data_IF_778637399113
#
_entry.id   IF_778637399113
#
_cell.length_a   1.000
_cell.length_b   1.000
_cell.length_c   1.000
_cell.angle_alpha   90.00
_cell.angle_beta   90.00
_cell.angle_gamma   90.00
#
_symmetry.space_group_name_H-M   'P 1'
#
loop_
_entity.id
_entity.type
_entity.pdbx_description
1 polymer ?
#
# COMPACT_ATOMS: atom_id res chain seq x y z
N UNK A 1 1.33 -9.86 -11.92
CA UNK A 1 0.41 -9.62 -11.31
C UNK A 1 0.85 -8.36 -10.99
N UNK A 2 -0.42 -7.04 -10.78
CA UNK A 2 -0.15 -5.64 -10.30
C UNK A 2 -1.24 -5.66 -8.62
N UNK A 3 -0.37 -4.97 -7.49
CA UNK A 3 -1.35 -4.18 -6.63
C UNK A 3 -1.40 -3.17 -6.44
N UNK A 4 -2.30 -2.12 -6.73
CA UNK A 4 -2.25 -0.94 -6.08
C UNK A 4 -3.51 -0.42 -4.29
N UNK A 5 -1.88 0.34 -4.13
CA UNK A 5 -2.73 0.58 -2.93
C UNK A 5 -2.72 1.89 -2.10
N UNK A 6 -3.62 1.88 -1.26
CA UNK A 6 -3.82 3.69 -0.90
C UNK A 6 -3.98 3.50 0.47
N UNK A 7 -3.75 4.70 1.62
CA UNK A 7 -3.59 4.64 2.49
C UNK A 7 -3.15 6.09 3.02
N UNK A 8 -3.72 6.35 4.17
CA UNK A 8 -3.63 7.87 4.95
C UNK A 8 -2.09 7.62 6.23
N UNK A 9 -1.83 8.36 6.48
CA UNK A 9 -1.09 8.96 7.40
C UNK A 9 -1.39 9.86 8.26
N UNK A 10 -0.72 9.75 9.94
CA UNK A 10 -0.54 11.05 10.53
C UNK A 10 0.35 11.69 10.57
N UNK A 11 0.04 12.91 11.50
CA UNK A 11 1.72 13.98 11.06
C UNK A 11 3.08 13.26 12.00
N UNK A 12 2.48 12.22 12.69
CA UNK A 12 3.71 11.58 13.02
C UNK A 12 4.38 10.37 12.47
N UNK A 13 3.54 9.97 11.23
CA UNK A 13 4.06 9.33 10.11
C UNK A 13 3.71 8.10 10.43
N UNK A 14 2.78 7.72 11.64
CA UNK A 14 1.97 6.55 11.81
C UNK A 14 0.64 6.35 10.55
N UNK A 15 0.35 5.24 10.65
CA UNK A 15 -0.67 4.67 9.89
C UNK A 15 -2.15 5.55 10.23
N UNK A 16 -2.92 6.32 9.35
CA UNK A 16 -4.66 6.48 9.77
C UNK A 16 -5.03 6.00 8.99
N UNK A 17 -5.19 4.10 10.09
CA UNK A 17 -6.38 3.19 9.43
C UNK A 17 -5.23 2.27 8.88
N UNK A 18 -5.77 1.15 7.71
CA UNK A 18 -5.49 -0.14 7.39
C UNK A 18 -4.81 0.65 5.85
N UNK A 19 -4.36 0.57 5.37
CA UNK A 19 -4.08 0.66 4.11
C UNK A 19 -5.11 -0.74 3.23
N UNK A 20 -5.19 0.11 1.76
CA UNK A 20 -6.97 -0.65 1.22
C UNK A 20 -6.59 -1.18 0.09
N UNK A 21 -6.74 -1.96 -0.56
CA UNK A 21 -6.78 -2.28 -2.37
C UNK A 21 -7.78 -1.34 -2.97
N UNK A 22 -7.13 -0.25 -3.80
CA UNK A 22 -7.34 0.27 -4.87
C UNK A 22 -8.11 -0.86 -6.00
N UNK A 23 -6.56 -1.38 -6.62
CA UNK A 23 -7.45 -2.20 -7.73
C UNK A 23 -6.29 -3.14 -7.94
N UNK A 24 -6.54 -4.35 -8.22
CA UNK A 24 -5.52 -5.25 -8.63
C UNK A 24 -5.39 -5.77 -10.12
N UNK A 25 -4.97 -5.97 -10.85
CA UNK A 25 -4.67 -6.44 -12.50
C UNK A 25 -3.41 -7.51 -12.99
N UNK A 26 -3.81 -8.40 -14.21
CA UNK A 26 -3.42 -9.42 -14.32
C UNK A 26 -3.47 -10.77 -13.29
N UNK A 27 -4.90 -10.92 -13.37
CA UNK A 27 -5.31 -11.86 -12.17
C UNK A 27 -5.97 -13.09 -13.64
N UNK A 28 -5.91 -13.97 -13.76
CA UNK A 28 -6.18 -15.20 -13.81
C UNK A 28 -6.57 -16.20 -12.95
N UNK A 29 -7.51 -17.45 -13.70
CA UNK A 29 -8.17 -18.71 -12.50
C UNK A 29 -6.89 -19.09 -12.26
N UNK A 30 -6.04 -19.35 -12.44
CA UNK A 30 -4.45 -19.82 -12.42
C UNK A 30 -4.17 -19.26 -11.10
N UNK A 31 -4.01 -18.03 -11.24
CA UNK A 31 -3.27 -17.48 -10.10
C UNK A 31 -4.18 -16.49 -9.10
N UNK A 32 -5.28 -16.82 -9.30
CA UNK A 32 -6.29 -16.11 -8.05
C UNK A 32 -6.00 -16.20 -6.77
N UNK A 33 -5.57 -17.46 -6.13
CA UNK A 33 -5.30 -17.83 -4.19
C UNK A 33 -4.02 -16.76 -4.59
N UNK A 34 -2.88 -16.86 -5.38
CA UNK A 34 -1.84 -15.81 -5.22
C UNK A 34 -2.31 -14.31 -5.09
N UNK A 35 -3.33 -14.04 -6.19
CA UNK A 35 -3.72 -12.31 -5.48
C UNK A 35 -4.13 -12.20 -4.68
N UNK A 36 -4.68 -12.81 -4.06
CA UNK A 36 -5.29 -12.52 -2.76
C UNK A 36 -3.92 -12.47 -1.20
N UNK A 37 -2.85 -13.12 -1.85
CA UNK A 37 -2.10 -13.26 -0.78
C UNK A 37 -1.00 -12.33 -1.03
N UNK A 38 -1.21 -11.66 -3.04
CA UNK A 38 -0.07 -10.90 -3.22
C UNK A 38 -0.35 -9.46 -2.35
N UNK A 39 -1.65 -9.32 -2.54
CA UNK A 39 -2.44 -7.88 -1.58
C UNK A 39 -2.06 -8.00 -0.37
N UNK A 40 -2.39 -9.08 0.37
CA UNK A 40 -1.82 -8.97 1.80
C UNK A 40 -0.59 -8.99 2.39
N UNK A 41 0.36 -9.01 1.36
CA UNK A 41 1.79 -8.76 1.83
C UNK A 41 1.72 -7.61 1.42
N UNK A 42 1.71 -6.91 0.71
CA UNK A 42 1.40 -5.86 0.22
C UNK A 42 1.68 -4.99 1.34
N UNK A 43 -0.11 -4.78 1.55
CA UNK A 43 -1.02 -4.28 3.16
C UNK A 43 0.43 -4.49 4.28
N UNK A 44 1.04 -5.61 4.41
CA UNK A 44 2.10 -6.09 5.76
C UNK A 44 3.14 -5.30 5.19
N UNK A 45 3.82 -4.98 4.23
CA UNK A 45 5.01 -4.24 4.43
C UNK A 45 4.44 -2.89 4.52
N UNK A 46 3.33 -1.91 4.15
CA UNK A 46 2.93 -0.92 4.47
C UNK A 46 2.78 -0.50 6.02
N UNK A 47 2.21 -2.07 6.65
CA UNK A 47 2.43 -1.68 8.30
C UNK A 47 3.64 -1.82 8.78
N UNK A 48 4.65 -2.45 7.91
CA UNK A 48 6.19 -3.02 8.72
C UNK A 48 6.74 -1.71 8.62
N UNK A 49 6.52 -1.11 7.45
CA UNK A 49 7.61 0.44 7.02
C UNK A 49 6.84 1.79 7.64
N UNK A 50 5.93 1.64 8.68
CA UNK A 50 4.84 2.23 9.92
C UNK A 50 5.96 2.53 11.37
N UNK A 51 6.35 3.63 11.24
CA UNK A 51 5.94 4.86 11.23
C UNK A 51 7.42 5.86 10.03
N UNK A 52 7.07 6.21 8.94
CA UNK A 52 7.25 6.30 8.09
C UNK A 52 7.78 7.68 9.02
N UNK A 53 9.65 8.12 8.39
CA UNK A 53 9.90 9.44 8.86
C UNK A 53 10.05 10.17 7.98
N UNK A 54 8.90 11.22 7.40
CA UNK A 54 8.63 12.09 6.72
C UNK A 54 8.55 13.56 7.49
N UNK A 55 9.20 14.57 6.16
CA UNK A 55 9.67 15.83 6.99
C UNK A 55 7.92 16.75 7.64
N UNK A 56 8.01 16.91 8.33
CA UNK A 56 6.30 17.77 8.70
C UNK A 56 5.73 18.79 8.29
N UNK A 57 6.79 19.42 7.76
CA UNK A 57 6.61 20.53 7.02
C UNK A 57 5.53 20.85 5.84
N UNK A 58 5.79 19.95 5.19
CA UNK A 58 4.69 18.91 3.68
C UNK A 58 3.89 17.94 4.20
N UNK A 59 3.86 17.85 5.59
CA UNK A 59 2.53 17.05 5.62
C UNK A 59 1.06 16.83 4.89
N UNK A 60 0.56 18.08 4.47
CA UNK A 60 -0.43 18.41 3.41
C UNK A 60 -0.64 17.37 2.12
N UNK A 61 1.04 17.19 1.78
CA UNK A 61 1.20 16.62 0.57
C UNK A 61 1.81 15.55 0.55
N UNK A 62 1.92 14.38 1.90
CA UNK A 62 2.41 13.20 1.84
C UNK A 62 1.29 12.42 2.77
N UNK A 63 0.02 12.55 3.28
CA UNK A 63 -0.78 12.67 4.35
C UNK A 63 -1.57 11.62 3.76
N UNK A 64 -1.57 11.23 2.39
CA UNK A 64 -2.78 10.61 1.66
C UNK A 64 -1.73 10.32 0.26
N UNK A 65 -1.70 8.93 0.44
CA UNK A 65 -0.99 7.91 -0.79
C UNK A 65 -2.33 7.15 -1.93
N UNK A 66 -2.45 8.02 -2.32
CA UNK A 66 -3.64 7.77 -3.14
C UNK A 66 -3.37 6.60 -3.79
N UNK A 67 -2.20 6.12 -5.06
CA UNK A 67 -2.01 5.09 -5.73
C UNK A 67 -0.51 4.83 -5.97
N UNK A 68 -0.49 3.62 -4.72
CA UNK A 68 1.06 2.97 -4.60
C UNK A 68 0.91 1.97 -5.10
N UNK A 69 2.00 1.62 -6.64
CA UNK A 69 1.99 0.47 -7.47
C UNK A 69 3.37 -0.54 -6.69
N UNK A 70 2.09 -1.76 -6.49
CA UNK A 70 3.17 -2.84 -6.12
C UNK A 70 3.08 -3.70 -7.09
N UNK A 71 4.63 -4.14 -7.86
CA UNK A 71 4.59 -4.90 -9.33
C UNK A 71 5.49 -6.11 -8.69
N UNK A 72 5.12 -7.74 -9.26
CA UNK A 72 6.11 -8.15 -8.97
C UNK A 72 7.32 -8.42 -10.38
N UNK A 73 8.19 -7.50 -10.12
CA UNK A 73 9.57 -7.08 -10.73
C UNK A 73 10.57 -7.36 -10.04
N UNK A 74 11.04 -8.95 -10.21
CA UNK A 74 12.01 -9.29 -9.33
C UNK A 74 12.30 -10.94 -10.01
#
# INVERSE_FOLDING_TARGET
MVTVLRWELNADGTLNGRPVVVSQSGINDSNRPQAQLHAERAIRAVQLAAPFRLPEQYYDRWRRIGSFRFDRSI
#
